data_IF_997096483622
#
_entry.id   IF_997096483622
#
_cell.length_a   1.000
_cell.length_b   1.000
_cell.length_c   1.000
_cell.angle_alpha   90.00
_cell.angle_beta   90.00
_cell.angle_gamma   90.00
#
_symmetry.space_group_name_H-M   'P 1'
#
loop_
_entity.id
_entity.type
_entity.pdbx_description
1 polymer ?
#
# COMPACT_ATOMS: atom_id res chain seq x y z
N UNK A 1 -17.33 12.01 -3.05
CA UNK A 1 -17.26 11.30 -1.60
C UNK A 1 -16.89 9.99 -2.21
N UNK A 2 -16.55 9.40 -0.83
CA UNK A 2 -15.90 8.18 -0.68
C UNK A 2 -17.30 7.46 0.08
N UNK A 3 -17.39 6.01 -0.56
CA UNK A 3 -18.71 5.28 0.34
C UNK A 3 -17.88 4.09 0.57
N UNK A 4 -18.17 4.09 2.30
CA UNK A 4 -17.69 2.86 3.35
C UNK A 4 -18.45 2.06 3.43
N UNK A 5 -18.14 0.54 2.87
CA UNK A 5 -19.14 -0.45 3.22
C UNK A 5 -19.41 -0.79 4.89
N UNK A 6 -18.67 -0.30 5.36
CA UNK A 6 -18.32 -0.58 6.84
C UNK A 6 -17.95 0.53 7.82
N UNK A 7 -16.57 0.37 8.29
CA UNK A 7 -16.12 1.45 8.57
C UNK A 7 -14.11 1.74 7.98
N UNK A 8 -13.81 2.50 8.06
CA UNK A 8 -12.68 2.64 7.86
C UNK A 8 -11.67 1.87 8.42
N UNK A 9 -10.71 1.47 8.21
CA UNK A 9 -9.42 0.41 8.50
C UNK A 9 -10.28 -1.26 8.66
N UNK A 10 -11.50 -1.39 8.86
CA UNK A 10 -12.21 -2.85 8.50
C UNK A 10 -11.64 -3.34 7.37
N UNK A 11 -11.63 -4.26 7.49
CA UNK A 11 -11.25 -5.63 6.60
C UNK A 11 -9.60 -5.94 5.60
N UNK A 12 -8.88 -5.75 4.96
CA UNK A 12 -8.12 -6.27 4.92
C UNK A 12 -6.80 -4.98 5.86
N UNK A 13 -7.00 -3.82 5.55
CA UNK A 13 -6.21 -2.79 6.19
C UNK A 13 -5.70 -3.27 7.38
N UNK A 14 -6.46 -3.46 8.61
CA UNK A 14 -5.68 -3.88 9.28
C UNK A 14 -5.37 -5.55 10.00
N UNK A 15 -5.18 -6.22 8.73
CA UNK A 15 -4.85 -7.28 8.40
C UNK A 15 -3.31 -7.42 7.93
N UNK A 16 -3.06 -5.96 7.58
CA UNK A 16 -1.85 -5.87 6.68
C UNK A 16 -0.42 -5.57 8.05
N UNK A 17 0.92 -5.96 7.31
CA UNK A 17 2.08 -6.38 8.10
C UNK A 17 2.35 -5.14 8.46
N UNK A 18 2.03 -3.97 7.56
CA UNK A 18 2.41 -2.46 7.69
C UNK A 18 4.00 -2.59 6.68
N UNK A 19 4.54 -3.55 6.34
CA UNK A 19 5.83 -3.71 5.24
C UNK A 19 5.62 -2.95 4.18
N UNK A 20 6.97 -1.56 4.08
CA UNK A 20 6.35 -0.86 2.70
C UNK A 20 7.51 -0.80 2.05
N UNK A 21 7.65 -1.42 0.92
CA UNK A 21 8.70 -1.42 -0.12
C UNK A 21 8.43 -0.97 -1.47
N UNK A 22 9.62 -0.61 -2.21
CA UNK A 22 10.01 -0.41 -3.40
C UNK A 22 9.69 -0.99 -4.24
N UNK A 23 10.59 -2.60 -3.85
CA UNK A 23 10.62 -3.28 -5.28
C UNK A 23 9.64 -4.20 -5.74
N UNK A 24 8.97 -4.11 -6.95
CA UNK A 24 7.67 -4.63 -7.48
C UNK A 24 8.57 -4.97 -8.82
N UNK A 25 7.77 -5.97 -9.46
CA UNK A 25 8.15 -6.81 -11.11
C UNK A 25 8.52 -5.75 -12.13
N UNK A 26 7.41 -4.54 -12.29
CA UNK A 26 7.16 -3.76 -13.02
C UNK A 26 8.00 -2.25 -12.67
N UNK A 27 8.38 -1.90 -14.09
CA UNK A 27 8.54 -0.20 -13.71
C UNK A 27 7.50 0.42 -13.29
N UNK A 28 6.38 0.34 -13.32
CA UNK A 28 5.39 1.20 -13.19
C UNK A 28 4.66 1.19 -11.96
N UNK A 29 4.31 -0.63 -11.31
CA UNK A 29 4.75 -0.99 -9.81
C UNK A 29 5.86 0.00 -8.97
N UNK A 30 6.57 -0.18 -9.55
CA UNK A 30 7.76 -0.02 -8.43
C UNK A 30 7.45 1.93 -8.38
N UNK A 31 7.44 2.72 -9.67
CA UNK A 31 7.12 4.04 -9.50
C UNK A 31 6.09 4.53 -8.05
N UNK A 32 4.92 3.42 -8.70
CA UNK A 32 3.49 3.34 -7.90
C UNK A 32 3.98 3.69 -6.53
N UNK A 33 5.21 2.23 -5.80
CA UNK A 33 5.54 1.84 -4.72
C UNK A 33 6.16 3.10 -4.19
N UNK A 34 6.80 3.83 -5.11
CA UNK A 34 7.89 4.73 -4.47
C UNK A 34 7.38 6.11 -4.66
N UNK A 35 6.11 6.41 -5.08
CA UNK A 35 5.30 7.69 -4.65
C UNK A 35 4.96 7.31 -3.51
N UNK A 36 4.14 6.19 -3.45
CA UNK A 36 3.60 5.76 -2.50
C UNK A 36 4.24 6.07 -0.82
N UNK A 37 5.47 5.72 -0.73
CA UNK A 37 6.38 6.15 0.58
C UNK A 37 6.63 7.46 0.53
N UNK A 38 6.79 8.18 -0.44
CA UNK A 38 7.28 9.85 -0.37
C UNK A 38 6.00 10.20 0.06
N UNK A 39 4.68 9.63 -0.33
CA UNK A 39 3.25 10.45 0.10
C UNK A 39 3.28 10.34 2.00
N UNK A 40 3.82 8.77 2.42
CA UNK A 40 3.71 8.23 3.87
C UNK A 40 4.28 9.15 4.54
N UNK A 41 5.93 9.26 4.20
CA UNK A 41 6.62 10.22 4.66
C UNK A 41 6.20 11.71 4.90
N UNK A 42 5.18 12.29 3.99
CA UNK A 42 4.78 13.33 4.14
C UNK A 42 3.77 13.93 5.06
N UNK A 43 2.64 12.55 4.96
CA UNK A 43 1.51 12.66 5.57
C UNK A 43 1.07 13.37 6.82
N UNK A 44 1.97 12.86 7.63
CA UNK A 44 1.92 13.60 9.25
C UNK A 44 1.94 15.02 9.48
N UNK A 45 2.65 15.38 8.90
CA UNK A 45 3.00 16.83 8.55
C UNK A 45 2.10 17.36 7.93
N UNK A 46 1.65 16.88 6.71
CA UNK A 46 0.51 17.12 5.53
C UNK A 46 -1.06 17.14 6.61
N UNK A 47 -1.39 16.40 7.41
CA UNK A 47 -2.31 16.28 8.14
C UNK A 47 -3.05 16.65 9.34
N UNK A 48 -1.34 16.32 10.13
CA UNK A 48 -1.72 16.43 11.72
C UNK A 48 -1.36 15.08 12.16
N UNK A 49 -2.04 13.87 11.79
CA UNK A 49 -1.85 12.63 12.41
C UNK A 49 -0.89 11.46 11.94
N UNK A 50 -0.34 11.04 13.08
CA UNK A 50 0.80 10.05 13.13
C UNK A 50 0.27 9.01 12.13
N UNK A 51 1.46 8.74 11.06
CA UNK A 51 0.86 7.37 10.61
C UNK A 51 2.13 6.20 10.78
N UNK A 52 2.71 6.08 11.84
CA UNK A 52 3.87 5.17 12.17
C UNK A 52 5.00 4.88 11.20
N UNK A 53 5.28 5.74 10.00
CA UNK A 53 6.07 5.71 9.21
C UNK A 53 7.74 5.76 9.65
N UNK A 54 8.31 4.70 9.15
CA UNK A 54 9.62 4.85 9.88
C UNK A 54 10.37 4.26 8.47
N UNK A 55 10.92 5.25 8.01
CA UNK A 55 12.06 4.70 6.75
C UNK A 55 13.43 3.49 7.79
N UNK A 56 13.18 2.26 8.16
CA UNK A 56 14.06 1.53 8.54
C UNK A 56 14.74 0.80 7.84
N UNK A 57 14.78 0.63 6.03
CA UNK A 57 15.07 -0.43 5.43
C UNK A 57 14.68 -1.24 5.48
N UNK A 58 14.84 -2.75 4.71
CA UNK A 58 14.57 -3.87 4.25
C UNK A 58 15.38 -5.08 4.34
N UNK A 59 15.83 -5.65 4.74
CA UNK A 59 16.85 -6.61 5.15
C UNK A 59 16.03 -8.11 4.07
N UNK A 60 16.52 -8.88 2.71
CA UNK A 60 16.05 -9.92 2.17
C UNK A 60 16.92 -10.82 2.16
N UNK A 61 16.90 -12.17 2.35
CA UNK A 61 17.89 -13.39 2.48
C UNK A 61 17.67 -14.20 1.89
N UNK A 62 19.03 -14.58 1.78
CA UNK A 62 18.94 -15.74 0.82
C UNK A 62 19.66 -16.97 1.41
N UNK A 63 19.14 -18.28 1.32
CA UNK A 63 19.73 -19.63 2.62
C UNK A 63 20.58 -20.22 1.02
N UNK A 64 20.14 -20.23 0.00
CA UNK A 64 21.09 -20.77 -0.72
C UNK A 64 21.73 -20.05 -2.09
N UNK A 65 22.38 -20.88 -2.66
CA UNK A 65 22.96 -19.84 -3.61
C UNK A 65 22.31 -19.96 -4.72
N UNK A 66 21.33 -20.30 -4.97
CA UNK A 66 20.53 -19.96 -6.36
C UNK A 66 19.19 -18.95 -5.82
N UNK A 67 18.84 -19.12 -4.70
CA UNK A 67 17.87 -17.71 -4.28
C UNK A 67 19.01 -15.82 -4.11
N UNK A 68 20.04 -16.67 -4.06
CA UNK A 68 21.17 -15.30 -4.04
C UNK A 68 21.32 -15.22 -5.27
N UNK A 69 21.00 -16.05 -6.31
CA UNK A 69 21.24 -15.61 -7.84
C UNK A 69 19.79 -15.31 -8.48
N UNK A 70 19.02 -15.68 -7.82
CA UNK A 70 17.47 -14.88 -8.20
C UNK A 70 17.35 -13.59 -7.58
N UNK A 71 18.27 -13.47 -6.57
CA UNK A 71 17.45 -12.25 -6.02
C UNK A 71 19.06 -11.02 -6.92
N UNK A 72 19.89 -11.47 -6.89
CA UNK A 72 20.80 -10.23 -7.70
C UNK A 72 19.99 -10.15 -9.23
N UNK A 73 19.57 -11.14 -9.95
CA UNK A 73 18.50 -10.67 -11.14
C UNK A 73 17.31 -9.67 -10.54
N UNK A 74 16.70 -9.74 -9.78
CA UNK A 74 15.81 -8.92 -9.07
C UNK A 74 16.09 -7.71 -8.68
N UNK A 75 17.39 -7.67 -8.22
CA UNK A 75 17.88 -6.72 -8.08
C UNK A 75 18.09 -6.01 -9.12
N UNK A 76 18.77 -6.42 -10.16
CA UNK A 76 19.46 -5.71 -11.34
C UNK A 76 18.71 -4.97 -12.11
N UNK A 77 17.36 -5.62 -12.18
CA UNK A 77 16.24 -4.46 -12.74
C UNK A 77 15.75 -3.68 -11.88
N UNK A 78 15.31 -3.96 -10.77
CA UNK A 78 14.97 -3.06 -9.67
C UNK A 78 15.95 -1.63 -9.64
N UNK A 79 17.14 -2.05 -9.92
CA UNK A 79 18.04 -0.89 -10.19
C UNK A 79 17.93 -0.03 -11.69
N UNK A 80 17.49 -1.05 -12.55
CA UNK A 80 17.07 0.12 -13.73
C UNK A 80 15.93 0.73 -13.60
N UNK A 81 15.20 0.76 -12.16
CA UNK A 81 14.13 1.27 -11.87
C UNK A 81 14.12 2.37 -10.83
N UNK A 82 15.75 2.35 -10.67
CA UNK A 82 16.14 3.91 -9.95
C UNK A 82 15.78 3.18 -8.38
N UNK A 83 16.03 1.63 -8.10
CA UNK A 83 15.93 1.23 -6.26
C UNK A 83 17.27 0.95 -6.25
N UNK A 84 17.56 2.02 -4.93
CA UNK A 84 18.81 1.87 -3.89
C UNK A 84 18.85 0.83 -3.21
N UNK A 85 20.34 0.27 -3.63
CA UNK A 85 20.32 -1.36 -2.61
C UNK A 85 21.60 -1.76 -2.74
N UNK A 86 21.86 -2.31 -1.53
CA UNK A 86 23.40 -3.31 -0.96
C UNK A 86 23.18 -4.67 -1.29
N UNK A 87 24.50 -5.34 -1.83
CA UNK A 87 24.70 -6.62 -1.12
C UNK A 87 25.09 -6.78 -0.23
N UNK A 88 24.53 -6.99 0.96
CA UNK A 88 25.31 -7.77 2.19
C UNK A 88 25.76 -9.16 2.82
N UNK A 89 26.91 -9.06 3.24
CA UNK A 89 27.23 -10.49 3.81
C UNK A 89 26.04 -11.01 5.33
N UNK A 90 26.28 -12.23 5.16
CA UNK A 90 25.50 -12.89 6.34
C UNK A 90 26.20 -12.01 7.47
N UNK A 91 27.51 -11.82 7.72
CA UNK A 91 27.74 -11.20 8.86
C UNK A 91 27.38 -9.98 9.12
N UNK A 92 27.08 -8.67 8.20
CA UNK A 92 26.52 -7.50 8.15
C UNK A 92 24.65 -7.55 8.24
N UNK A 93 24.33 -8.78 7.05
CA UNK A 93 23.11 -8.81 7.72
C UNK A 93 22.60 -8.87 9.22
N UNK A 94 23.58 -9.90 10.06
CA UNK A 94 23.81 -10.06 11.46
C UNK A 94 23.60 -8.63 12.31
N UNK A 95 24.97 -7.69 11.88
CA UNK A 95 24.75 -6.19 12.68
C UNK A 95 23.19 -5.40 11.88
N UNK A 96 23.10 -5.38 10.68
CA UNK A 96 21.47 -4.35 10.98
C UNK A 96 20.63 -5.43 11.60
N UNK A 97 20.24 -6.95 11.60
CA UNK A 97 19.10 -7.29 12.22
C UNK A 97 19.84 -8.57 12.99
N UNK A 98 20.32 -8.07 14.51
CA UNK A 98 20.65 -9.24 15.57
C UNK A 98 20.30 -9.88 15.62
N UNK A 99 18.85 -10.50 15.55
CA UNK A 99 17.77 -11.38 15.97
C UNK A 99 18.15 -12.52 14.59
N UNK A 100 18.65 -12.06 13.89
CA UNK A 100 18.73 -13.04 12.98
C UNK A 100 19.84 -14.36 12.94
N UNK A 101 19.81 -15.35 12.61
CA UNK A 101 20.68 -16.79 12.58
C UNK A 101 21.53 -16.20 11.37
N UNK A 102 22.59 -16.18 11.04
CA UNK A 102 22.98 -15.77 9.74
C UNK A 102 24.38 -17.05 9.63
N UNK A 103 24.52 -18.01 10.40
CA UNK A 103 25.32 -19.54 10.15
C UNK A 103 24.84 -19.69 8.64
N UNK A 104 24.01 -20.01 8.33
CA UNK A 104 23.27 -20.51 7.04
C UNK A 104 22.93 -20.24 5.81
N UNK A 105 23.14 -18.59 6.21
CA UNK A 105 23.11 -17.81 5.03
C UNK A 105 24.00 -17.83 3.70
N UNK A 106 23.55 -17.67 2.44
CA UNK A 106 24.60 -17.69 1.51
C UNK A 106 24.46 -16.23 0.84
N UNK A 107 23.66 -15.01 1.54
CA UNK A 107 24.04 -13.61 1.40
C UNK A 107 22.62 -13.00 1.55
N UNK A 108 22.64 -11.22 1.48
CA UNK A 108 21.96 -10.75 1.70
C UNK A 108 21.38 -9.24 0.82
N UNK A 109 19.81 -8.67 0.21
CA UNK A 109 20.13 -7.29 0.06
C UNK A 109 19.38 -6.44 1.10
N UNK A 110 20.11 -5.38 1.40
CA UNK A 110 19.82 -4.54 2.13
C UNK A 110 19.47 -3.18 1.06
N UNK A 111 17.72 -2.83 1.45
CA UNK A 111 17.17 -1.78 0.87
C UNK A 111 16.69 -0.59 1.72
N UNK A 112 17.65 0.73 1.77
CA UNK A 112 17.31 1.53 2.94
C UNK A 112 16.54 2.38 2.62
N UNK A 113 16.08 2.76 1.30
CA UNK A 113 14.53 3.21 1.03
C UNK A 113 13.24 2.55 1.58
N UNK A 114 12.89 1.63 1.64
CA UNK A 114 12.08 0.51 1.97
C UNK A 114 11.63 0.78 4.33
N UNK A 115 10.54 0.44 4.67
CA UNK A 115 10.24 1.17 5.72
C UNK A 115 8.91 0.16 6.43
N UNK A 116 8.29 0.86 7.18
CA UNK A 116 7.30 0.10 7.86
C UNK A 116 6.23 1.68 7.96
N UNK A 117 5.05 1.25 7.96
CA UNK A 117 3.97 2.32 8.71
C UNK A 117 2.44 0.96 9.59
N UNK A 118 2.02 2.47 10.34
CA UNK A 118 0.91 1.20 10.97
C UNK A 118 -0.29 1.46 9.70
N UNK A 119 -0.71 0.55 9.21
CA UNK A 119 -1.91 0.67 8.09
C UNK A 119 -3.02 1.18 8.66
N UNK A 120 -3.33 0.94 10.16
CA UNK A 120 -4.48 1.92 10.53
C UNK A 120 -4.49 3.58 10.80
N UNK A 121 -3.35 3.91 10.92
CA UNK A 121 -3.03 5.17 11.11
C UNK A 121 -2.71 5.92 9.62
N UNK A 122 -2.08 4.86 9.23
CA UNK A 122 -1.94 5.54 7.52
C UNK A 122 -2.93 6.03 7.00
N UNK A 123 -4.28 4.93 6.88
CA UNK A 123 -5.53 4.92 6.39
C UNK A 123 -6.31 6.08 6.96
N UNK A 124 -6.32 6.34 8.63
CA UNK A 124 -6.74 7.55 9.56
C UNK A 124 -6.28 8.76 8.76
N UNK A 125 -4.87 8.90 8.42
CA UNK A 125 -4.40 10.07 8.18
C UNK A 125 -4.81 10.10 6.35
N UNK A 126 -4.94 9.43 5.49
CA UNK A 126 -5.50 9.33 4.23
C UNK A 126 -6.39 10.06 4.42
N UNK A 127 -7.78 9.41 5.02
CA UNK A 127 -9.19 9.71 5.22
C UNK A 127 -8.71 11.46 5.60
N UNK A 128 -8.25 11.81 6.59
CA UNK A 128 -8.07 13.51 6.95
C UNK A 128 -7.66 14.09 6.16
N UNK A 129 -7.08 13.52 5.06
CA UNK A 129 -6.35 14.64 4.12
C UNK A 129 -7.16 14.58 3.25
N UNK A 130 -7.82 13.57 2.74
CA UNK A 130 -8.56 13.94 1.64
C UNK A 130 -10.11 14.55 2.39
N UNK A 131 -10.53 14.75 3.81
CA UNK A 131 -11.75 15.77 4.50
C UNK A 131 -11.08 16.96 4.49
N UNK A 132 -9.82 17.19 4.69
CA UNK A 132 -9.20 18.96 4.10
C UNK A 132 -9.49 19.43 2.93
N UNK A 133 -9.43 18.84 1.95
CA UNK A 133 -9.64 18.51 0.62
C UNK A 133 -11.23 18.69 0.06
N UNK A 134 -11.70 18.67 1.47
CA UNK A 134 -13.25 18.89 0.86
C UNK A 134 -14.27 17.66 0.53
N UNK A 135 -13.62 16.26 0.93
CA UNK A 135 -14.24 14.78 0.32
C UNK A 135 -14.93 14.58 1.40
N UNK A 136 -16.42 14.28 1.70
CA UNK A 136 -17.22 13.83 1.65
C UNK A 136 -17.10 12.17 2.30
N UNK A 137 -16.54 11.92 3.74
CA UNK A 137 -16.19 10.24 3.94
C UNK A 137 -17.80 9.36 4.10
N UNK A 138 -18.49 8.67 3.95
CA UNK A 138 -19.59 8.08 4.79
C UNK A 138 -19.38 6.64 4.55
N UNK A 139 -19.69 6.66 5.88
CA UNK A 139 -19.08 4.68 6.61
C UNK A 139 -20.88 4.35 7.06
N UNK A 140 -20.80 2.75 6.62
CA UNK A 140 -21.94 1.74 6.56
C UNK A 140 -22.50 2.13 5.23
N UNK A 141 -22.04 2.37 4.31
CA UNK A 141 -23.34 2.59 3.31
C UNK A 141 -22.57 1.68 1.52
N UNK A 142 -23.16 0.12 1.42
CA UNK A 142 -23.06 -0.44 1.10
C UNK A 142 -23.36 0.31 -0.54
N UNK A 143 -22.13 0.47 -1.56
CA UNK A 143 -22.46 0.36 -2.76
C UNK A 143 -23.23 -0.95 -3.69
N UNK A 144 -24.11 -0.80 -4.65
CA UNK A 144 -24.78 -2.18 -4.92
C UNK A 144 -24.93 -2.26 -6.68
N UNK A 145 -24.46 -1.28 -7.08
CA UNK A 145 -24.33 -1.15 -8.16
C UNK A 145 -23.91 0.36 -8.69
N UNK A 146 -23.26 0.21 -10.19
CA UNK A 146 -22.98 1.50 -10.62
C UNK A 146 -24.81 1.67 -12.12
N UNK A 147 -24.83 2.97 -11.97
CA UNK A 147 -25.73 3.44 -13.56
C UNK A 147 -25.09 3.98 -14.58
N UNK A 148 -25.64 3.25 -15.45
CA UNK A 148 -24.59 3.60 -16.82
C UNK A 148 -26.09 4.27 -17.87
N UNK A 149 -26.12 5.14 -18.15
CA UNK A 149 -26.91 5.68 -19.60
C UNK A 149 -26.02 6.28 -20.32
N UNK A 150 -26.48 6.13 -21.74
CA UNK A 150 -25.79 6.52 -23.13
C UNK A 150 -24.00 6.06 -22.71
N UNK A 151 -23.71 5.14 -22.35
CA UNK A 151 -22.73 4.60 -22.27
C UNK A 151 -21.67 5.88 -21.58
N UNK A 152 -22.07 6.56 -20.37
CA UNK A 152 -21.52 6.92 -19.27
C UNK A 152 -22.35 6.51 -18.06
N UNK A 153 -21.31 6.74 -17.09
CA UNK A 153 -21.98 6.91 -15.63
C UNK A 153 -22.91 7.94 -15.54
N UNK A 154 -24.23 7.36 -14.81
CA UNK A 154 -24.69 8.45 -14.71
C UNK A 154 -25.11 8.66 -12.95
N UNK A 155 -24.42 7.42 -12.38
CA UNK A 155 -24.77 7.37 -10.67
C UNK A 155 -24.27 5.72 -10.04
N UNK A 156 -24.21 5.68 -8.46
CA UNK A 156 -23.77 4.96 -7.93
C UNK A 156 -25.45 4.68 -6.98
N UNK A 157 -25.95 3.07 -7.20
CA UNK A 157 -26.90 2.74 -6.22
C UNK A 157 -26.33 2.41 -4.89
N UNK A 158 -26.68 2.79 -3.83
CA UNK A 158 -26.49 2.43 -2.38
C UNK A 158 -27.15 2.02 -1.58
N UNK A 159 -27.03 1.14 -0.23
CA UNK A 159 -27.63 0.99 0.72
C UNK A 159 -27.27 0.45 1.47
N UNK A 160 -27.96 0.90 3.08
CA UNK A 160 -27.69 1.01 4.14
C UNK A 160 -28.50 -0.31 5.12
N UNK A 161 -28.60 -0.20 6.21
CA UNK A 161 -29.54 -0.76 7.06
C UNK A 161 -31.00 -0.36 6.71
N UNK A 162 -31.11 0.48 7.12
CA UNK A 162 -32.54 1.62 7.27
C UNK A 162 -32.95 2.32 6.10
N UNK A 163 -31.74 2.16 4.61
CA UNK A 163 -32.32 3.42 3.48
C UNK A 163 -31.60 2.97 2.27
N UNK A 164 -31.87 3.06 1.18
CA UNK A 164 -31.47 2.98 0.12
C UNK A 164 -31.48 3.83 -1.12
N UNK A 165 -30.88 4.34 -1.99
CA UNK A 165 -30.94 5.28 -2.88
C UNK A 165 -29.69 5.53 -3.55
N UNK A 166 -29.84 6.68 -4.41
CA UNK A 166 -28.48 6.91 -5.78
C UNK A 166 -27.81 8.06 -5.40
N UNK A 167 -26.97 8.31 -5.86
CA UNK A 167 -26.03 9.23 -5.78
C UNK A 167 -25.21 9.46 -7.05
N UNK A 168 -25.90 10.80 -7.88
CA UNK A 168 -25.88 10.92 -9.14
C UNK A 168 -23.47 11.22 -9.43
N UNK A 169 -23.26 10.42 -10.03
CA UNK A 169 -22.11 11.24 -10.64
C UNK A 169 -21.29 10.89 -11.88
N UNK A 170 -20.37 11.49 -12.28
CA UNK A 170 -19.92 11.13 -14.08
C UNK A 170 -19.13 10.26 -14.08
N UNK A 171 -18.13 10.13 -12.62
CA UNK A 171 -16.94 9.26 -12.65
C UNK A 171 -17.59 8.38 -11.30
N UNK A 172 -16.62 7.10 -11.35
CA UNK A 172 -16.65 6.12 -10.41
C UNK A 172 -15.18 5.37 -9.91
N UNK A 173 -14.54 5.59 -9.21
CA UNK A 173 -13.48 4.65 -8.81
C UNK A 173 -13.42 3.85 -7.88
N UNK A 174 -13.30 2.44 -8.32
CA UNK A 174 -13.83 1.30 -7.46
C UNK A 174 -12.69 0.47 -6.77
N UNK A 175 -12.67 0.68 -5.66
CA UNK A 175 -11.42 0.73 -4.50
C UNK A 175 -11.84 -0.40 -3.74
N UNK A 176 -13.11 -1.48 -4.65
CA UNK A 176 -13.57 -2.45 -3.94
C UNK A 176 -11.97 -3.74 -3.33
N UNK A 177 -11.20 -3.70 -3.42
CA UNK A 177 -9.98 -4.58 -2.88
C UNK A 177 -10.78 -5.70 -3.82
N UNK A 178 -10.43 -7.19 -2.75
CA UNK A 178 -10.62 -8.39 -3.60
C UNK A 178 -12.18 -8.64 -4.17
N UNK A 179 -13.16 -7.56 -3.56
CA UNK A 179 -14.78 -7.61 -3.99
C UNK A 179 -14.97 -6.14 -4.93
N UNK A 180 -13.87 -5.78 -5.64
CA UNK A 180 -14.23 -4.68 -6.81
C UNK A 180 -14.58 -5.30 -8.14
N UNK A 181 -14.43 -6.89 -8.34
CA UNK A 181 -15.25 -7.61 -8.92
C UNK A 181 -16.87 -7.94 -8.76
N UNK A 182 -17.20 -7.38 -7.69
CA UNK A 182 -18.80 -7.41 -7.61
C UNK A 182 -19.64 -6.38 -8.05
N UNK A 183 -18.76 -5.65 -8.28
CA UNK A 183 -19.61 -4.20 -8.78
C UNK A 183 -18.89 -3.84 -10.09
N UNK A 184 -18.19 -4.73 -10.71
CA UNK A 184 -18.21 -4.46 -12.33
C UNK A 184 -19.06 -5.37 -13.23
#
# INVERSE_FOLDING_TARGET
VLLERKQLTCGTTWHAAGLVGQTRATRNATRMSRYGIELYASLEKETGLATGWKQCGSLNVAKTKDRLTLMKRQMARAKSFGVEFEFVSPVEAGRIAPILRVDDLAGAVWIPGDGKANPTDLTQSLARGARMRGTTIVERVKVVGVDIRNRHVSGVRWKTADAEGTLECEVVVNCGGQWARELG
#
